data_IF_658881859354
#
_entry.id   IF_658881859354
#
_cell.length_a   1.000
_cell.length_b   1.000
_cell.length_c   1.000
_cell.angle_alpha   90.00
_cell.angle_beta   90.00
_cell.angle_gamma   90.00
#
_symmetry.space_group_name_H-M   'P 1'
#
loop_
_entity.id
_entity.type
_entity.pdbx_description
1 polymer ?
#
# COMPACT_ATOMS: atom_id res chain seq x y z
N UNK A 1 -10.71 21.73 30.00
CA UNK A 1 -11.27 21.46 29.35
C UNK A 1 -10.86 20.91 28.64
N UNK A 2 -10.96 19.29 28.32
CA UNK A 2 -10.06 18.51 27.43
C UNK A 2 -10.68 18.41 25.98
N UNK A 3 -9.71 18.63 24.98
CA UNK A 3 -9.98 18.97 24.17
C UNK A 3 -10.53 17.21 23.78
N UNK A 4 -11.76 16.49 23.80
CA UNK A 4 -11.73 15.47 22.52
C UNK A 4 -11.13 15.32 21.09
N UNK A 5 -10.26 15.03 20.72
CA UNK A 5 -9.48 14.86 19.42
C UNK A 5 -10.46 13.81 19.32
N UNK A 6 -11.97 13.95 18.62
CA UNK A 6 -12.64 12.91 17.85
C UNK A 6 -11.41 11.96 16.59
N UNK A 7 -11.31 11.02 17.34
CA UNK A 7 -10.63 9.76 16.59
C UNK A 7 -11.59 9.24 15.11
N UNK A 8 -11.40 10.25 14.23
CA UNK A 8 -12.03 9.79 13.16
C UNK A 8 -11.60 8.84 12.53
N UNK A 9 -11.99 7.45 12.56
CA UNK A 9 -11.98 6.18 11.89
C UNK A 9 -10.87 6.63 10.37
N UNK A 10 -9.74 6.16 10.45
CA UNK A 10 -8.96 6.60 9.22
C UNK A 10 -9.59 6.27 8.17
N UNK A 11 -10.15 4.90 8.17
CA UNK A 11 -10.91 4.38 6.77
C UNK A 11 -12.09 5.08 6.34
N UNK A 12 -12.54 6.17 7.05
CA UNK A 12 -13.52 6.94 5.91
C UNK A 12 -13.59 8.18 5.89
N UNK A 13 -11.80 8.61 5.73
CA UNK A 13 -10.95 9.49 4.94
C UNK A 13 -10.52 9.11 4.03
N UNK A 14 -10.88 9.53 2.64
CA UNK A 14 -10.02 8.83 1.28
C UNK A 14 -9.12 9.58 1.04
N UNK A 15 -9.02 10.78 1.71
CA UNK A 15 -7.53 10.96 2.00
C UNK A 15 -6.64 10.56 2.73
N UNK A 16 -6.66 9.79 3.17
CA UNK A 16 -6.14 8.81 4.87
C UNK A 16 -5.56 7.81 4.30
N UNK A 17 -3.47 7.47 4.11
CA UNK A 17 -3.10 6.44 3.68
C UNK A 17 -3.77 5.11 4.36
N UNK A 18 -4.54 5.15 5.37
CA UNK A 18 -5.12 4.01 5.63
C UNK A 18 -6.48 3.93 5.13
N UNK A 19 -6.98 4.63 4.22
CA UNK A 19 -8.60 4.28 3.61
C UNK A 19 -8.07 2.88 2.77
N UNK A 20 -8.87 2.18 2.00
CA UNK A 20 -9.22 1.08 1.31
C UNK A 20 -10.12 1.15 0.95
N UNK A 21 -10.28 1.45 -0.36
CA UNK A 21 -11.89 1.79 -1.26
C UNK A 21 -12.25 0.52 -1.68
N UNK A 22 -13.81 0.54 -1.40
CA UNK A 22 -14.60 -0.50 -1.80
C UNK A 22 -13.91 -1.72 -2.73
N UNK A 23 -13.75 -0.67 -3.70
CA UNK A 23 -13.16 -1.79 -5.10
C UNK A 23 -11.70 -2.43 -4.99
N UNK A 24 -11.11 -1.49 -4.06
CA UNK A 24 -9.68 -2.53 -3.72
C UNK A 24 -9.53 -3.16 -2.91
N UNK A 25 -9.02 -4.61 -3.89
CA UNK A 25 -8.77 -5.85 -3.29
C UNK A 25 -7.24 -6.49 -3.84
N UNK A 26 -6.88 -7.62 -3.04
CA UNK A 26 -5.80 -7.94 -3.73
C UNK A 26 -5.59 -8.46 -5.14
N UNK A 27 -6.67 -8.82 -5.72
CA UNK A 27 -6.90 -9.25 -6.80
C UNK A 27 -7.28 -8.24 -7.89
N UNK A 28 -7.31 -6.55 -7.38
CA UNK A 28 -7.16 -5.72 -8.28
C UNK A 28 -6.24 -5.56 -8.98
N UNK A 29 -6.62 -5.07 -10.74
CA UNK A 29 -5.46 -4.78 -11.74
C UNK A 29 -4.84 -3.57 -11.59
N UNK A 30 -3.85 -3.17 -10.73
CA UNK A 30 -3.77 -1.39 -10.61
C UNK A 30 -2.25 -1.17 -11.37
N UNK A 31 -1.54 -2.53 -11.96
CA UNK A 31 -0.78 -2.09 -13.38
C UNK A 31 -0.63 -3.21 -14.44
N UNK A 32 -0.70 -3.03 -15.54
CA UNK A 32 -0.48 -3.75 -16.72
C UNK A 32 0.56 -4.51 -17.37
N UNK A 33 1.74 -3.85 -16.70
CA UNK A 33 3.59 -4.00 -16.85
C UNK A 33 3.62 -5.40 -15.44
N UNK A 34 4.15 -6.91 -15.90
CA UNK A 34 4.51 -7.52 -14.70
C UNK A 34 6.17 -7.33 -15.06
N UNK A 35 6.40 -6.97 -14.09
CA UNK A 35 8.28 -7.43 -13.28
C UNK A 35 9.10 -8.71 -13.93
N UNK A 36 9.62 -8.23 -14.99
CA UNK A 36 10.03 -9.62 -15.51
C UNK A 36 12.24 -9.28 -15.70
N UNK A 37 12.57 -8.72 -15.00
CA UNK A 37 14.15 -8.28 -14.96
C UNK A 37 14.46 -7.35 -15.39
N UNK A 38 14.04 -7.18 -17.01
CA UNK A 38 14.51 -6.58 -17.92
C UNK A 38 14.10 -5.28 -17.89
N UNK A 39 12.95 -4.80 -17.24
CA UNK A 39 11.88 -4.00 -17.61
C UNK A 39 11.39 -2.82 -15.98
N UNK A 40 12.33 -3.23 -15.38
CA UNK A 40 12.19 -2.77 -13.57
C UNK A 40 12.35 -1.11 -14.08
N UNK A 41 12.96 -0.25 -14.59
CA UNK A 41 12.37 0.96 -14.64
C UNK A 41 11.57 1.58 -15.10
N UNK A 42 10.69 1.03 -15.80
CA UNK A 42 9.24 0.42 -16.59
C UNK A 42 8.15 0.50 -15.46
N UNK A 43 8.34 -0.18 -15.05
CA UNK A 43 7.51 -1.30 -14.07
C UNK A 43 7.89 -0.04 -12.51
N UNK A 44 8.56 0.28 -12.07
CA UNK A 44 9.19 0.78 -11.14
C UNK A 44 8.22 2.34 -11.04
N UNK A 45 8.18 2.51 -12.37
CA UNK A 45 7.49 4.04 -12.50
C UNK A 45 5.96 3.99 -12.23
N UNK A 46 5.79 2.53 -13.41
CA UNK A 46 4.28 2.47 -13.29
C UNK A 46 3.55 2.00 -12.00
N UNK A 47 4.34 1.71 -11.15
CA UNK A 47 3.93 0.92 -9.57
C UNK A 47 4.18 2.60 -8.62
N UNK A 48 4.66 3.28 -8.87
CA UNK A 48 4.77 4.20 -8.23
C UNK A 48 3.78 5.19 -8.77
N UNK A 49 3.61 6.02 -9.97
CA UNK A 49 2.15 6.31 -9.79
C UNK A 49 1.10 5.71 -9.48
N UNK A 50 0.66 4.54 -9.66
CA UNK A 50 -0.60 3.89 -9.52
C UNK A 50 -0.47 3.98 -7.84
N UNK A 51 0.44 3.50 -6.74
CA UNK A 51 0.42 4.33 -5.54
C UNK A 51 0.05 5.20 -5.31
N UNK A 52 1.08 6.00 -5.52
CA UNK A 52 0.33 7.44 -5.16
C UNK A 52 -1.25 8.01 -5.57
N UNK A 53 -1.47 7.59 -6.87
CA UNK A 53 -3.01 7.49 -7.25
C UNK A 53 -3.89 6.93 -5.84
N UNK A 54 -3.26 6.02 -5.45
CA UNK A 54 -4.11 5.57 -4.11
C UNK A 54 -3.55 5.56 -2.91
N UNK A 55 -2.80 6.82 -2.53
CA UNK A 55 -2.26 7.19 -1.40
C UNK A 55 -1.71 5.87 -0.59
N UNK A 56 -1.32 5.38 -1.33
CA UNK A 56 -0.53 3.91 -0.75
C UNK A 56 1.20 3.87 -1.41
N UNK A 57 1.70 5.39 -1.80
CA UNK A 57 3.33 5.35 -2.04
C UNK A 57 3.95 5.26 -0.73
N UNK A 58 3.85 6.03 0.41
CA UNK A 58 4.55 6.28 1.76
C UNK A 58 4.26 4.96 2.99
N UNK A 59 4.12 3.83 1.91
CA UNK A 59 4.11 2.37 2.93
C UNK A 59 5.53 1.29 2.04
N UNK A 60 5.69 2.25 0.55
CA UNK A 60 6.66 1.77 -0.01
C UNK A 60 8.07 2.44 -0.04
N UNK A 61 8.43 3.89 0.39
CA UNK A 61 8.95 4.51 0.29
C UNK A 61 9.38 4.97 2.25
N UNK A 62 8.72 4.70 3.48
CA UNK A 62 9.23 4.47 4.54
C UNK A 62 8.77 6.26 5.18
N UNK A 63 8.04 6.71 4.16
CA UNK A 63 7.50 8.16 4.50
C UNK A 63 6.38 8.01 5.59
N UNK A 64 5.47 7.16 5.35
CA UNK A 64 4.25 6.52 7.01
C UNK A 64 4.91 5.36 7.68
N UNK A 65 6.10 5.50 8.86
CA UNK A 65 6.71 4.72 10.07
C UNK A 65 5.78 4.35 10.29
N UNK A 66 5.73 2.46 10.39
CA UNK A 66 4.66 1.36 11.30
C UNK A 66 4.67 1.67 12.84
N UNK A 67 3.26 2.08 12.83
CA UNK A 67 3.13 2.37 14.51
C UNK A 67 3.85 1.51 15.33
N UNK A 68 3.66 2.17 16.66
CA UNK A 68 3.95 0.99 17.66
C UNK A 68 3.19 0.04 18.02
N UNK A 69 3.60 -1.13 19.00
CA UNK A 69 2.88 -2.70 19.01
C UNK A 69 1.17 -1.78 19.98
N UNK A 70 0.92 -0.60 20.62
CA UNK A 70 -0.10 -0.39 21.40
C UNK A 70 -0.79 0.15 20.90
N UNK A 71 -0.11 0.85 19.56
CA UNK A 71 -0.82 2.06 18.62
C UNK A 71 -2.30 1.65 17.97
N UNK A 72 -2.96 2.16 18.31
CA UNK A 72 -4.53 1.74 17.66
C UNK A 72 -4.64 1.86 16.21
N UNK A 73 -3.68 2.78 15.72
CA UNK A 73 -3.66 2.96 13.56
C UNK A 73 -3.18 1.39 13.50
N UNK A 74 -2.00 0.53 14.64
CA UNK A 74 -1.26 -0.57 14.28
C UNK A 74 -2.32 -1.33 12.78
N UNK A 75 -3.41 -1.72 13.90
CA UNK A 75 -4.14 -2.59 12.64
C UNK A 75 -4.68 -2.31 11.86
N UNK A 76 -4.93 -0.83 11.29
CA UNK A 76 -4.90 -0.47 9.70
C UNK A 76 -3.51 -0.14 9.11
N UNK A 77 -2.66 0.35 9.60
CA UNK A 77 -1.36 -0.15 9.04
C UNK A 77 -1.00 -1.17 8.05
N UNK A 78 -1.05 -2.37 9.26
CA UNK A 78 -0.54 -3.94 8.85
C UNK A 78 -1.87 -4.26 7.46
N UNK A 79 -3.43 -4.00 7.69
CA UNK A 79 -4.02 -4.48 6.79
C UNK A 79 -3.73 -3.50 5.12
N UNK A 80 -3.51 -2.22 5.25
CA UNK A 80 -2.90 -1.27 4.01
C UNK A 80 -1.31 -2.25 4.00
N UNK A 81 -0.54 -2.21 4.08
CA UNK A 81 0.94 -2.64 4.06
C UNK A 81 0.44 -4.28 3.50
N UNK A 82 -0.45 -4.70 3.72
CA UNK A 82 -0.90 -6.00 3.12
C UNK A 82 -1.54 -6.26 1.50
N UNK A 83 -2.38 -5.23 1.69
CA UNK A 83 -2.61 -5.08 0.69
C UNK A 83 -1.72 -4.95 -0.75
N UNK A 84 -1.05 -3.82 -0.52
CA UNK A 84 0.92 -3.18 -1.19
C UNK A 84 0.93 -4.64 -1.41
N UNK A 85 1.75 -4.78 -0.40
CA UNK A 85 2.53 -6.49 -0.63
C UNK A 85 1.69 -7.28 -1.54
N UNK A 86 0.30 -7.71 -1.52
CA UNK A 86 -0.31 -8.37 -1.95
C UNK A 86 0.12 -8.05 -3.89
N UNK A 87 -0.39 -6.70 -4.15
CA UNK A 87 -0.61 -5.88 -5.47
C UNK A 87 1.11 -6.11 -6.07
N UNK A 88 2.20 -5.81 -5.36
CA UNK A 88 3.57 -6.67 -5.76
C UNK A 88 3.80 -7.69 -5.82
N UNK A 89 3.15 -8.58 -5.40
CA UNK A 89 3.16 -10.01 -5.72
C UNK A 89 2.51 -10.09 -6.91
N UNK A 90 1.27 -9.82 -7.29
CA UNK A 90 1.02 -9.56 -8.41
C UNK A 90 1.78 -9.39 -9.71
N UNK A 91 2.56 -8.83 -9.50
CA UNK A 91 3.06 -7.85 -10.68
C UNK A 91 4.53 -8.10 -10.71
N UNK A 92 5.06 -8.91 -10.00
CA UNK A 92 6.48 -9.27 -10.41
C UNK A 92 6.48 -11.31 -10.44
N UNK A 93 6.78 -11.24 -11.52
CA UNK A 93 6.98 -12.98 -12.45
C UNK A 93 7.59 -13.66 -10.97
N UNK A 94 7.01 -14.92 -11.21
CA UNK A 94 6.82 -16.38 -10.34
C UNK A 94 8.41 -16.68 -10.10
N UNK A 95 9.34 -16.08 -11.28
CA UNK A 95 10.72 -16.90 -11.63
C UNK A 95 11.51 -15.81 -10.74
N UNK A 96 11.23 -14.76 -10.16
CA UNK A 96 11.93 -13.54 -9.62
C UNK A 96 11.38 -13.44 -8.67
N UNK A 97 9.88 -13.62 -7.84
CA UNK A 97 9.57 -12.99 -6.53
C UNK A 97 10.07 -13.99 -5.47
N UNK A 98 10.39 -14.75 -5.17
CA UNK A 98 11.25 -15.69 -4.12
C UNK A 98 12.50 -14.55 -3.65
N UNK A 99 12.86 -14.05 -4.73
CA UNK A 99 14.40 -13.58 -4.46
C UNK A 99 14.02 -11.73 -4.11
N UNK A 100 12.94 -11.25 -4.26
CA UNK A 100 12.73 -10.36 -3.80
C UNK A 100 12.02 -9.80 -2.65
N UNK A 101 10.79 -10.51 -1.88
CA UNK A 101 10.30 -10.88 -1.05
C UNK A 101 10.50 -12.17 0.06
#
# INVERSE_FOLDING_TARGET
>A
MANQVITQNPMLDPGNPYFIHPNENPGSRIVTTVLNGDNYHGWARAMSMTLEMKNKIEFIDGTLMKPESNDHLLPYWNRCNRLVVSWLHQYVDSSIIESIL
#
